data_IF_759167185754
#
_entry.id   IF_759167185754
#
_cell.length_a   1.000
_cell.length_b   1.000
_cell.length_c   1.000
_cell.angle_alpha   90.00
_cell.angle_beta   90.00
_cell.angle_gamma   90.00
#
_symmetry.space_group_name_H-M   'P 1'
#
loop_
_entity.id
_entity.type
_entity.pdbx_description
1 polymer ?
#
# COMPACT_ATOMS: atom_id res chain seq x y z
N UNK A 1 26.54 45.07 -7.34
CA UNK A 1 26.69 44.24 -8.07
C UNK A 1 25.17 43.05 -7.99
N UNK A 2 24.17 43.32 -8.26
CA UNK A 2 23.05 42.53 -8.03
C UNK A 2 23.40 41.38 -9.27
N UNK A 3 23.46 39.83 -9.08
CA UNK A 3 23.59 38.97 -10.17
C UNK A 3 22.19 38.46 -10.33
N UNK A 4 21.42 38.66 -11.41
CA UNK A 4 20.18 37.80 -11.51
C UNK A 4 20.69 36.17 -11.97
N UNK A 5 19.69 34.69 -11.16
CA UNK A 5 20.31 33.45 -11.60
C UNK A 5 19.66 33.54 -13.13
N UNK A 6 20.96 32.74 -13.54
CA UNK A 6 20.88 32.39 -14.60
C UNK A 6 19.25 31.17 -15.49
N UNK A 7 18.08 31.55 -15.92
CA UNK A 7 17.74 30.74 -16.56
C UNK A 7 18.53 29.62 -17.07
N UNK A 8 17.80 28.70 -16.27
CA UNK A 8 18.41 27.21 -17.20
C UNK A 8 17.25 26.97 -18.27
N UNK A 9 17.13 27.23 -19.14
CA UNK A 9 16.01 26.86 -20.03
C UNK A 9 15.85 24.65 -20.05
N UNK A 10 14.30 25.00 -20.49
CA UNK A 10 13.36 23.51 -20.10
C UNK A 10 14.64 22.74 -21.57
N UNK A 11 14.73 21.55 -21.82
CA UNK A 11 14.73 21.10 -23.14
C UNK A 11 13.33 20.53 -23.90
N UNK A 12 13.23 21.51 -25.18
CA UNK A 12 12.17 20.76 -25.78
C UNK A 12 11.98 19.49 -26.25
N UNK A 13 10.67 18.72 -26.13
CA UNK A 13 10.55 17.57 -26.99
C UNK A 13 11.50 17.54 -28.51
N UNK A 14 12.04 16.33 -28.55
CA UNK A 14 12.09 16.10 -29.92
C UNK A 14 11.08 15.05 -30.27
N UNK A 15 10.45 15.51 -31.47
CA UNK A 15 9.29 15.32 -32.13
C UNK A 15 9.77 13.91 -32.40
N UNK A 16 8.77 12.92 -32.78
CA UNK A 16 8.79 12.17 -33.87
C UNK A 16 9.26 11.78 -35.11
N UNK A 17 10.11 11.83 -35.38
CA UNK A 17 10.72 11.08 -37.05
C UNK A 17 9.68 9.98 -37.17
N UNK A 18 8.77 10.44 -38.26
CA UNK A 18 8.01 9.56 -40.00
C UNK A 18 8.93 8.61 -39.94
N UNK A 19 8.05 7.84 -39.88
CA UNK A 19 8.81 6.35 -40.76
C UNK A 19 7.82 6.15 -41.43
N UNK A 20 7.78 6.02 -42.93
CA UNK A 20 7.36 4.92 -44.04
C UNK A 20 5.83 4.57 -44.10
N UNK A 21 4.93 4.63 -44.68
CA UNK A 21 3.97 3.99 -45.35
C UNK A 21 4.53 2.76 -46.71
N UNK A 22 3.98 1.74 -45.81
CA UNK A 22 3.68 0.46 -46.81
C UNK A 22 2.25 0.26 -47.09
N UNK A 23 1.26 0.33 -47.69
CA UNK A 23 -0.12 -0.31 -48.15
C UNK A 23 0.02 -1.77 -48.64
N UNK A 24 -0.78 -2.85 -48.38
CA UNK A 24 -2.59 -2.73 -48.80
C UNK A 24 -2.87 -4.37 -48.70
N UNK A 25 -3.66 -4.72 -49.06
CA UNK A 25 -4.54 -5.84 -49.01
C UNK A 25 -4.96 -6.90 -48.22
N UNK A 26 -5.79 -7.99 -47.87
CA UNK A 26 -7.02 -8.00 -47.83
C UNK A 26 -8.11 -8.71 -47.47
N UNK A 27 -9.63 -8.33 -47.32
CA UNK A 27 -10.65 -9.71 -46.88
C UNK A 27 -11.06 -10.08 -45.55
N UNK A 28 -11.59 -9.06 -45.34
CA UNK A 28 -13.41 -9.20 -45.53
C UNK A 28 -13.99 -10.91 -44.62
N UNK A 29 -14.92 -10.06 -44.13
CA UNK A 29 -16.10 -11.07 -43.62
C UNK A 29 -17.08 -10.84 -42.46
N UNK A 30 -17.75 -10.00 -43.17
CA UNK A 30 -19.10 -9.60 -42.04
C UNK A 30 -20.19 -10.37 -41.28
N UNK A 31 -20.51 -9.80 -40.41
CA UNK A 31 -21.47 -10.52 -39.71
C UNK A 31 -22.50 -9.42 -39.35
N UNK A 32 -24.16 -9.46 -39.75
CA UNK A 32 -24.52 -8.34 -39.69
C UNK A 32 -25.85 -8.52 -39.23
N UNK A 33 -26.21 -8.49 -37.59
CA UNK A 33 -27.75 -8.15 -37.21
C UNK A 33 -27.62 -7.31 -36.75
N UNK A 34 -28.58 -5.92 -36.91
CA UNK A 34 -29.75 -5.53 -36.66
C UNK A 34 -29.74 -4.66 -35.19
N UNK A 35 -29.86 -3.38 -35.28
CA UNK A 35 -29.94 -2.68 -34.28
C UNK A 35 -31.88 -2.38 -34.51
N UNK A 36 -33.04 -2.57 -33.45
CA UNK A 36 -33.73 -1.47 -33.18
C UNK A 36 -33.85 -0.92 -32.14
N UNK A 37 -34.34 0.45 -32.16
CA UNK A 37 -34.50 1.75 -31.88
C UNK A 37 -35.45 1.66 -30.96
N UNK A 38 -35.70 2.09 -29.59
CA UNK A 38 -37.01 2.22 -28.96
C UNK A 38 -36.26 3.11 -27.43
N UNK A 39 -36.63 4.71 -27.68
CA UNK A 39 -36.65 5.76 -26.67
C UNK A 39 -37.21 5.37 -25.47
N UNK A 40 -37.19 5.50 -24.61
CA UNK A 40 -37.87 6.99 -23.50
C UNK A 40 -37.73 6.15 -21.91
N UNK A 41 -37.28 7.28 -20.77
CA UNK A 41 -38.30 7.54 -19.57
C UNK A 41 -37.42 6.87 -18.47
N UNK A 42 -36.50 7.82 -18.16
CA UNK A 42 -36.04 8.20 -16.67
C UNK A 42 -37.30 7.97 -15.60
N UNK A 43 -38.14 7.07 -14.98
CA UNK A 43 -38.30 7.36 -13.33
C UNK A 43 -38.12 5.95 -12.67
N UNK A 44 -37.56 6.61 -11.28
CA UNK A 44 -37.08 5.92 -10.19
C UNK A 44 -38.10 5.49 -9.92
N UNK A 45 -37.25 3.93 -8.71
CA UNK A 45 -38.00 2.77 -8.53
C UNK A 45 -36.82 2.39 -6.73
N UNK A 46 -37.84 2.64 -5.82
CA UNK A 46 -36.86 1.89 -4.44
C UNK A 46 -37.08 0.91 -4.88
N UNK A 47 -36.11 0.12 -4.24
CA UNK A 47 -35.75 -1.53 -3.78
C UNK A 47 -36.33 -1.69 -2.51
N UNK A 48 -37.32 -1.66 -2.19
CA UNK A 48 -37.38 -2.49 -0.78
C UNK A 48 -37.04 -3.62 -0.10
N UNK A 49 -36.30 -4.14 0.51
CA UNK A 49 -35.66 -5.03 1.19
C UNK A 49 -36.50 -5.41 2.58
N UNK A 50 -36.65 -6.90 2.51
CA UNK A 50 -37.62 -7.29 3.15
C UNK A 50 -37.20 -8.16 4.22
N UNK A 51 -37.35 -8.22 5.66
CA UNK A 51 -36.06 -9.00 6.72
C UNK A 51 -36.81 -10.33 6.72
N UNK A 52 -36.50 -11.83 6.71
CA UNK A 52 -37.21 -12.70 7.23
C UNK A 52 -37.39 -13.11 8.51
N UNK A 53 -38.86 -12.90 9.23
CA UNK A 53 -39.52 -13.56 10.24
C UNK A 53 -38.79 -13.94 11.60
N UNK A 54 -39.10 -13.64 12.59
CA UNK A 54 -39.02 -14.77 13.71
C UNK A 54 -40.11 -15.62 13.62
N UNK A 55 -39.63 -17.23 13.94
CA UNK A 55 -40.89 -17.86 14.42
C UNK A 55 -41.15 -18.07 16.07
N UNK A 56 -42.26 -17.90 16.48
CA UNK A 56 -42.54 -18.06 18.08
C UNK A 56 -43.62 -19.34 18.43
N UNK A 57 -42.84 -19.68 19.05
CA UNK A 57 -43.93 -20.78 20.53
C UNK A 57 -43.56 -21.11 21.52
N UNK A 58 -44.10 -20.25 22.36
CA UNK A 58 -44.97 -20.93 23.44
C UNK A 58 -44.53 -21.59 24.99
N UNK A 59 -45.24 -21.06 25.98
CA UNK A 59 -45.70 -21.80 27.16
C UNK A 59 -45.19 -21.22 28.46
N UNK A 60 -46.46 -20.69 29.30
CA UNK A 60 -46.76 -21.13 30.48
C UNK A 60 -46.02 -19.56 31.42
N UNK A 61 -46.63 -19.22 32.34
CA UNK A 61 -48.09 -18.40 33.14
C UNK A 61 -47.92 -18.10 34.52
N UNK A 62 -48.40 -17.10 34.79
CA UNK A 62 -49.36 -16.49 36.28
C UNK A 62 -48.06 -16.15 37.30
N UNK A 63 -47.73 -14.98 38.10
CA UNK A 63 -48.84 -14.34 38.74
C UNK A 63 -48.96 -13.59 39.36
N UNK A 64 -49.80 -12.45 39.68
CA UNK A 64 -49.94 -11.07 40.45
C UNK A 64 -48.68 -10.10 40.98
N UNK A 65 -49.10 -8.91 41.11
CA UNK A 65 -49.81 -8.03 41.59
C UNK A 65 -48.90 -7.09 42.57
N UNK A 66 -48.86 -5.73 42.11
CA UNK A 66 -49.36 -4.89 43.28
C UNK A 66 -48.36 -3.50 42.84
N UNK A 67 -49.08 -2.37 42.49
CA UNK A 67 -48.86 -1.03 43.16
C UNK A 67 -47.85 -0.35 44.02
N UNK A 68 -47.53 0.85 43.16
CA UNK A 68 -47.90 1.92 43.38
C UNK A 68 -47.22 3.00 42.43
N UNK A 69 -47.79 4.36 42.52
CA UNK A 69 -47.69 5.55 41.89
C UNK A 69 -46.53 6.37 41.88
N UNK A 70 -46.04 7.18 40.73
CA UNK A 70 -45.15 8.03 40.78
C UNK A 70 -44.80 8.54 39.65
N UNK A 71 -45.25 10.16 39.84
CA UNK A 71 -45.03 11.19 38.25
C UNK A 71 -43.41 11.51 38.02
N UNK A 72 -42.72 10.86 37.49
CA UNK A 72 -41.79 12.27 36.35
C UNK A 72 -41.39 12.10 35.53
N UNK A 73 -41.41 12.56 34.25
CA UNK A 73 -40.68 12.09 33.10
C UNK A 73 -39.53 11.82 32.87
N UNK A 74 -39.19 10.76 31.74
CA UNK A 74 -37.35 10.91 31.42
C UNK A 74 -37.96 10.38 30.13
N UNK A 75 -37.73 11.02 29.04
CA UNK A 75 -37.51 10.90 27.52
C UNK A 75 -36.74 9.86 27.67
N UNK A 76 -36.97 8.68 26.86
CA UNK A 76 -35.99 7.36 26.48
C UNK A 76 -35.58 7.89 25.30
N UNK A 77 -34.19 7.64 26.18
CA UNK A 77 -32.76 8.14 24.92
C UNK A 77 -33.06 6.81 24.18
N UNK A 78 -33.47 6.51 22.95
CA UNK A 78 -33.44 5.28 22.30
C UNK A 78 -32.11 5.60 21.97
N UNK A 79 -31.36 4.32 22.15
CA UNK A 79 -29.78 4.79 21.65
C UNK A 79 -29.62 4.71 20.12
N UNK A 80 -28.81 5.44 19.57
CA UNK A 80 -28.59 5.21 18.20
C UNK A 80 -27.70 3.95 17.83
N UNK A 81 -27.97 3.26 16.60
CA UNK A 81 -27.06 2.73 16.90
C UNK A 81 -25.79 2.79 16.40
N UNK A 82 -24.63 2.33 17.19
CA UNK A 82 -23.25 2.82 16.87
C UNK A 82 -22.88 2.40 16.12
N UNK A 83 -23.24 2.92 14.50
CA UNK A 83 -22.59 2.51 13.17
C UNK A 83 -21.15 2.73 13.82
N UNK A 84 -20.50 1.86 13.63
CA UNK A 84 -18.95 1.53 13.64
C UNK A 84 -18.80 1.42 12.10
N UNK A 85 -18.88 2.40 11.55
CA UNK A 85 -17.78 2.49 10.36
C UNK A 85 -16.53 2.00 10.47
N UNK A 86 -16.71 0.67 10.03
CA UNK A 86 -15.12 -0.18 9.76
C UNK A 86 -14.71 0.52 9.24
N UNK A 87 -14.10 1.36 9.60
CA UNK A 87 -12.78 2.73 9.21
C UNK A 87 -11.83 1.11 8.67
N UNK A 88 -11.95 1.42 7.38
CA UNK A 88 -10.54 0.67 6.68
C UNK A 88 -9.13 0.64 7.40
N UNK A 89 -8.76 -0.11 7.73
CA UNK A 89 -7.51 -0.55 8.27
C UNK A 89 -6.57 0.00 7.44
N UNK A 90 -6.15 1.47 7.78
CA UNK A 90 -5.16 1.70 6.41
C UNK A 90 -3.73 1.05 6.67
N UNK A 91 -3.55 0.15 5.39
CA UNK A 91 -2.91 -0.72 5.54
C UNK A 91 -1.47 0.07 5.15
N UNK A 92 0.14 -0.46 6.09
CA UNK A 92 1.13 0.18 6.00
C UNK A 92 1.59 -0.38 4.68
N UNK A 93 2.22 0.62 3.92
CA UNK A 93 2.83 0.06 2.69
C UNK A 93 4.22 -1.07 3.22
N UNK A 94 3.92 -2.33 2.46
CA UNK A 94 5.33 -3.40 2.42
C UNK A 94 5.56 -3.56 1.65
N UNK A 95 6.62 -4.19 1.01
CA UNK A 95 7.62 -4.48 -0.26
C UNK A 95 6.94 -4.01 -1.17
N UNK A 96 6.07 -5.29 -1.42
CA UNK A 96 5.05 -5.19 -3.19
C UNK A 96 4.26 -3.76 -3.24
N UNK A 97 4.00 -2.91 -2.51
CA UNK A 97 3.12 -1.26 -2.95
C UNK A 97 4.44 -0.61 -2.87
N UNK A 98 5.43 -0.83 -2.32
CA UNK A 98 6.62 0.22 -2.81
C UNK A 98 7.03 -0.04 -3.96
N UNK A 99 7.26 -1.40 -4.07
CA UNK A 99 7.47 -1.95 -5.45
C UNK A 99 7.10 -1.54 -7.01
N UNK A 100 5.54 -1.85 -7.10
CA UNK A 100 4.46 -1.07 -7.89
C UNK A 100 4.41 0.51 -7.64
N UNK A 101 5.17 1.08 -6.65
CA UNK A 101 5.17 2.80 -6.89
C UNK A 101 6.18 2.90 -7.56
N UNK A 102 7.72 2.17 -7.04
CA UNK A 102 8.64 2.65 -7.83
C UNK A 102 8.62 2.27 -9.07
N UNK A 103 7.86 1.53 -10.03
CA UNK A 103 7.56 0.75 -11.13
C UNK A 103 6.82 1.52 -11.80
N UNK A 104 6.14 2.30 -11.41
CA UNK A 104 5.29 3.41 -11.97
C UNK A 104 5.68 4.95 -11.83
N UNK A 105 6.19 4.95 -10.68
CA UNK A 105 6.66 6.99 -10.27
C UNK A 105 8.43 6.87 -11.40
N UNK A 106 9.14 5.83 -11.35
CA UNK A 106 10.46 5.76 -11.79
C UNK A 106 10.37 6.77 -13.77
N UNK A 107 9.27 6.03 -14.10
CA UNK A 107 9.27 6.20 -15.83
C UNK A 107 8.92 8.02 -15.85
N UNK A 108 7.98 8.16 -14.55
CA UNK A 108 7.48 9.46 -14.93
C UNK A 108 8.53 10.68 -14.27
N UNK A 109 9.10 9.97 -13.57
CA UNK A 109 10.84 11.25 -13.05
C UNK A 109 11.70 11.22 -14.52
N UNK A 110 11.59 10.58 -15.18
CA UNK A 110 12.97 10.26 -16.33
C UNK A 110 12.84 11.48 -17.05
N UNK A 111 14.17 12.24 -16.99
CA UNK A 111 15.16 13.07 -17.47
C UNK A 111 14.62 14.73 -16.68
N UNK A 112 13.95 14.83 -15.70
CA UNK A 112 13.67 15.43 -15.22
C UNK A 112 14.59 16.64 -14.00
N UNK A 113 14.60 17.61 -13.96
CA UNK A 113 15.59 18.27 -13.22
C UNK A 113 14.93 18.86 -11.85
N UNK A 114 15.17 19.30 -10.78
CA UNK A 114 14.87 19.67 -9.89
C UNK A 114 15.50 21.17 -9.75
N UNK A 115 14.36 21.82 -10.11
CA UNK A 115 14.52 23.50 -9.96
C UNK A 115 13.88 24.10 -8.54
N UNK A 116 13.60 23.48 -7.66
CA UNK A 116 13.26 23.76 -6.41
C UNK A 116 13.25 22.49 -5.68
N UNK A 117 13.31 22.69 -4.00
CA UNK A 117 13.01 21.85 -3.03
C UNK A 117 12.38 22.84 -2.10
N UNK A 118 11.42 22.07 -1.47
CA UNK A 118 10.28 22.83 -0.16
C UNK A 118 10.16 21.82 0.82
N UNK A 119 10.53 21.81 2.32
CA UNK A 119 10.11 21.04 2.78
C UNK A 119 9.68 21.18 3.70
N UNK A 120 8.12 21.32 4.05
CA UNK A 120 7.03 22.10 4.61
C UNK A 120 7.10 21.16 6.11
N UNK A 121 7.10 20.30 6.36
CA UNK A 121 7.15 19.51 7.37
C UNK A 121 9.18 18.78 8.37
N UNK A 122 9.88 19.73 8.57
CA UNK A 122 11.45 19.00 8.78
C UNK A 122 11.57 17.57 9.47
N UNK A 123 10.16 17.11 10.37
CA UNK A 123 10.51 15.56 10.77
C UNK A 123 10.59 14.69 10.05
N UNK A 124 9.71 14.93 8.20
CA UNK A 124 10.51 13.98 7.84
C UNK A 124 11.61 13.59 6.81
N UNK A 125 12.24 14.69 6.57
CA UNK A 125 13.34 15.27 6.54
C UNK A 125 14.40 14.61 7.54
N UNK A 126 14.52 14.43 8.35
CA UNK A 126 15.97 14.18 9.58
C UNK A 126 16.14 12.34 9.21
N UNK A 127 17.17 12.65 9.32
CA UNK A 127 18.26 13.33 10.34
C UNK A 127 19.09 14.56 9.07
N UNK A 128 18.44 14.51 7.96
CA UNK A 128 18.84 15.77 6.68
C UNK A 128 17.98 16.84 7.22
N UNK A 129 18.21 18.24 6.34
CA UNK A 129 17.28 19.32 6.96
C UNK A 129 17.07 19.45 5.28
N UNK A 130 16.25 20.85 5.27
CA UNK A 130 16.02 21.35 4.31
C UNK A 130 17.08 22.02 3.59
N UNK A 131 17.81 22.54 4.27
CA UNK A 131 18.79 23.16 3.25
C UNK A 131 20.30 22.29 2.37
N UNK A 132 20.25 20.91 3.14
CA UNK A 132 21.42 19.84 2.77
C UNK A 132 20.74 19.33 1.34
N UNK A 133 19.41 18.77 1.83
CA UNK A 133 18.28 18.32 0.39
C UNK A 133 18.58 19.92 -0.62
N UNK A 134 17.83 20.85 -0.87
CA UNK A 134 18.18 21.79 -1.36
C UNK A 134 19.55 22.04 -2.37
N UNK A 135 20.46 22.17 -1.64
CA UNK A 135 21.76 22.03 -2.18
C UNK A 135 22.19 20.66 -2.82
N UNK A 136 21.92 19.47 -2.50
CA UNK A 136 22.21 18.76 -3.10
C UNK A 136 21.27 18.59 -4.09
N UNK A 137 20.21 18.60 -4.26
CA UNK A 137 19.34 18.61 -5.22
C UNK A 137 19.19 19.75 -5.73
N UNK A 138 18.91 20.65 -5.74
CA UNK A 138 18.83 21.40 -7.12
C UNK A 138 19.87 21.70 -7.77
N UNK A 139 18.94 21.81 -9.36
CA UNK A 139 20.09 21.60 -10.51
C UNK A 139 20.45 20.25 -10.85
N UNK A 140 20.02 19.28 -9.71
CA UNK A 140 19.90 17.73 -10.21
C UNK A 140 19.26 17.18 -11.18
N UNK A 141 19.60 16.20 -12.11
CA UNK A 141 19.24 15.50 -12.44
C UNK A 141 18.62 13.84 -12.20
N UNK A 142 17.38 13.88 -12.61
CA UNK A 142 17.08 12.24 -11.99
C UNK A 142 17.75 11.36 -12.68
N UNK A 143 18.43 9.84 -12.28
CA UNK A 143 19.10 9.38 -12.45
C UNK A 143 18.00 7.82 -12.99
N UNK A 144 17.79 7.47 -11.76
CA UNK A 144 17.32 6.32 -11.30
C UNK A 144 16.22 6.35 -9.83
N UNK A 145 15.40 5.21 -9.84
CA UNK A 145 14.55 5.28 -8.78
C UNK A 145 14.62 3.61 -8.50
N UNK A 146 14.86 3.25 -7.43
CA UNK A 146 14.83 1.49 -6.72
C UNK A 146 13.85 1.79 -5.95
N UNK A 147 14.07 0.13 -5.37
CA UNK A 147 13.60 0.06 -3.99
C UNK A 147 14.55 -0.78 -3.32
N UNK A 148 14.35 -0.39 -1.88
CA UNK A 148 15.06 -1.74 -1.04
C UNK A 148 14.35 -1.70 0.49
N UNK A 149 14.00 -2.66 0.93
CA UNK A 149 12.52 -3.36 1.19
C UNK A 149 11.52 -2.74 1.53
N UNK A 150 11.11 -1.29 2.51
CA UNK A 150 10.08 -0.61 1.78
C UNK A 150 10.21 0.94 1.52
N UNK A 151 11.66 1.05 1.25
CA UNK A 151 12.30 2.35 1.20
C UNK A 151 12.54 2.54 -0.67
N UNK A 152 12.44 4.03 -0.74
CA UNK A 152 12.16 4.03 -2.25
C UNK A 152 13.66 4.52 -2.09
N UNK A 153 14.26 4.40 -3.47
CA UNK A 153 15.90 4.84 -3.31
C UNK A 153 16.14 5.93 -4.66
N UNK A 154 16.14 7.18 -4.72
CA UNK A 154 16.41 8.16 -5.67
C UNK A 154 17.77 7.96 -5.46
N UNK A 155 17.98 8.44 -7.15
CA UNK A 155 19.49 8.58 -7.31
C UNK A 155 19.53 9.97 -8.11
N UNK A 156 19.94 10.58 -8.10
CA UNK A 156 20.21 11.72 -9.02
C UNK A 156 21.71 11.96 -8.98
N UNK A 157 21.85 13.00 -10.22
CA UNK A 157 23.75 13.85 -10.77
C UNK A 157 22.88 14.78 -10.75
N UNK A 158 24.35 15.43 -10.50
CA UNK A 158 24.21 17.16 -10.50
C UNK A 158 25.24 17.48 -11.30
N UNK A 159 24.80 18.28 -12.77
CA UNK A 159 26.31 18.43 -13.14
C UNK A 159 27.01 19.64 -12.41
N UNK A 160 28.19 19.20 -13.11
CA UNK A 160 29.51 19.93 -12.18
C UNK A 160 30.10 19.62 -10.91
N UNK A 161 29.32 17.85 -10.28
CA UNK A 161 30.01 17.36 -8.96
C UNK A 161 29.90 16.51 -9.54
N UNK A 162 31.36 15.31 -9.15
CA UNK A 162 31.59 14.14 -9.10
C UNK A 162 30.54 13.41 -7.88
N UNK A 163 30.19 12.36 -8.98
CA UNK A 163 29.59 11.32 -7.81
C UNK A 163 27.46 11.69 -7.90
N UNK A 164 27.01 10.52 -7.63
CA UNK A 164 25.68 10.76 -7.82
C UNK A 164 24.73 10.62 -6.52
N UNK A 165 23.97 11.59 -5.99
CA UNK A 165 23.35 11.93 -4.62
C UNK A 165 21.99 11.02 -4.37
N UNK A 166 22.38 10.35 -3.30
CA UNK A 166 21.27 9.43 -3.24
C UNK A 166 20.34 10.13 -1.65
N UNK A 167 19.03 9.79 -2.37
CA UNK A 167 18.36 10.40 -1.15
C UNK A 167 16.87 9.00 -1.48
N UNK A 168 16.91 8.74 0.25
CA UNK A 168 15.96 8.01 0.55
C UNK A 168 14.45 7.91 0.72
N UNK A 169 13.51 7.69 0.21
CA UNK A 169 11.83 7.69 0.97
C UNK A 169 11.23 6.78 1.63
N UNK A 170 10.62 6.92 2.16
CA UNK A 170 9.92 5.85 3.27
C UNK A 170 8.31 6.17 3.37
N UNK A 171 7.81 5.26 2.98
CA UNK A 171 6.16 5.84 2.94
C UNK A 171 5.29 6.06 4.90
N UNK A 172 6.31 5.45 5.68
CA UNK A 172 5.46 5.16 6.41
C UNK A 172 4.29 4.30 6.13
N UNK A 173 2.88 4.76 7.18
CA UNK A 173 1.83 4.44 7.25
C UNK A 173 1.17 4.83 5.89
N UNK A 174 1.12 6.20 6.16
CA UNK A 174 0.22 6.84 4.84
C UNK A 174 0.47 7.79 4.24
N UNK A 175 1.91 7.46 3.82
CA UNK A 175 2.84 8.43 2.44
C UNK A 175 2.26 8.09 1.33
N UNK A 176 2.14 8.99 0.28
CA UNK A 176 1.68 8.96 -1.07
C UNK A 176 2.87 10.35 -1.79
N UNK A 177 3.35 9.06 -2.71
CA UNK A 177 4.44 10.16 -3.45
C UNK A 177 3.72 10.17 -4.99
N UNK A 178 3.70 11.26 -5.42
CA UNK A 178 3.17 11.42 -6.93
C UNK A 178 4.12 12.67 -7.81
N UNK A 179 3.27 12.67 -9.15
CA UNK A 179 3.74 13.73 -9.66
C UNK A 179 2.00 14.78 -9.85
N UNK A 180 2.28 16.41 -9.74
CA UNK A 180 0.82 17.12 -10.02
C UNK A 180 1.21 18.07 -10.86
N UNK A 181 0.73 18.36 -11.90
CA UNK A 181 1.22 19.67 -12.70
C UNK A 181 1.45 20.73 -11.64
N UNK A 182 2.61 21.84 -12.21
CA UNK A 182 2.97 22.94 -11.57
C UNK A 182 2.07 23.43 -11.03
N UNK A 183 0.81 23.89 -11.73
CA UNK A 183 0.40 25.28 -11.86
C UNK A 183 -1.36 24.42 -10.35
N UNK A 184 -1.42 23.23 -10.39
CA UNK A 184 -2.19 22.23 -9.91
C UNK A 184 -2.24 22.87 -8.02
N UNK A 185 -2.98 23.30 -7.11
CA UNK A 185 -2.70 23.27 -5.78
C UNK A 185 -2.19 22.44 -4.95
N UNK A 186 -1.74 22.90 -4.42
CA UNK A 186 -0.66 21.68 -3.86
C UNK A 186 -1.36 20.95 -2.39
N UNK A 187 -1.43 19.91 -1.61
CA UNK A 187 -2.13 19.48 -1.11
C UNK A 187 -2.02 19.77 0.43
N UNK A 188 -3.19 20.10 1.35
CA UNK A 188 -2.64 20.47 3.11
C UNK A 188 -1.51 19.47 2.93
N UNK A 189 -1.52 18.13 3.28
CA UNK A 189 -0.56 17.19 3.79
C UNK A 189 1.02 16.93 2.83
N UNK A 190 0.82 18.07 1.72
CA UNK A 190 2.37 17.79 1.15
C UNK A 190 3.28 17.77 2.22
N UNK A 191 4.24 16.94 2.52
CA UNK A 191 5.64 17.17 3.25
C UNK A 191 6.66 18.20 2.60
N UNK A 192 6.66 17.42 2.04
CA UNK A 192 8.23 17.29 0.80
C UNK A 192 7.75 17.86 -0.73
N UNK A 193 7.84 18.79 -1.29
CA UNK A 193 8.01 19.09 -2.64
C UNK A 193 8.73 19.42 -3.80
N UNK A 194 9.22 18.72 -4.68
CA UNK A 194 10.48 19.22 -5.85
C UNK A 194 9.48 19.58 -6.88
N UNK A 195 10.25 20.85 -7.38
CA UNK A 195 9.20 21.50 -8.34
C UNK A 195 9.95 20.97 -9.57
N UNK A 196 9.90 20.05 -10.30
CA UNK A 196 9.92 19.62 -11.76
C UNK A 196 9.88 19.96 -13.31
N UNK A 197 10.01 21.53 -12.92
CA UNK A 197 9.55 22.20 -14.28
C UNK A 197 8.36 22.40 -14.82
N UNK A 198 7.57 21.20 -15.49
CA UNK A 198 5.98 21.60 -15.66
C UNK A 198 5.31 20.77 -14.49
N UNK A 199 5.93 19.77 -13.51
CA UNK A 199 5.67 18.74 -12.83
C UNK A 199 5.81 19.56 -11.12
N UNK A 200 5.35 19.36 -10.30
CA UNK A 200 5.61 19.03 -8.53
C UNK A 200 5.31 17.54 -8.58
N UNK A 201 6.90 17.36 -7.91
CA UNK A 201 6.85 15.70 -7.38
C UNK A 201 6.14 16.27 -5.70
N UNK A 202 5.08 15.73 -5.31
CA UNK A 202 4.90 15.30 -4.03
C UNK A 202 5.12 14.37 -3.62
N UNK A 203 5.68 14.47 -1.86
CA UNK A 203 5.37 13.56 -0.75
C UNK A 203 4.61 14.12 0.08
N UNK A 204 3.34 13.34 0.30
CA UNK A 204 2.28 13.73 0.95
C UNK A 204 2.20 12.69 2.32
N UNK A 205 2.16 13.19 3.34
CA UNK A 205 1.88 12.02 4.93
C UNK A 205 1.18 12.78 5.85
N UNK A 206 0.19 12.73 5.89
CA UNK A 206 -0.93 13.30 6.84
C UNK A 206 -0.18 13.09 8.19
N UNK A 207 0.50 11.76 8.75
CA UNK A 207 0.99 11.44 10.14
C UNK A 207 2.69 11.73 10.09
N UNK A 208 2.98 12.27 9.22
CA UNK A 208 4.64 12.75 9.40
C UNK A 208 5.30 11.54 9.98
N UNK A 209 4.82 9.92 9.38
CA UNK A 209 5.86 9.09 10.21
C UNK A 209 6.98 8.55 8.84
N UNK A 210 6.87 8.72 7.09
CA UNK A 210 7.65 8.48 6.79
C UNK A 210 8.69 9.47 6.91
N UNK A 211 9.80 9.05 5.47
CA UNK A 211 11.45 9.78 5.21
C UNK A 211 11.58 9.66 3.99
N UNK A 212 12.06 11.30 4.19
CA UNK A 212 12.69 11.73 2.43
C UNK A 212 14.15 12.78 2.61
N UNK A 213 14.67 11.65 2.93
CA UNK A 213 16.07 12.12 3.95
C UNK A 213 17.41 11.61 2.61
N UNK A 214 18.48 12.59 2.95
CA UNK A 214 20.20 12.30 2.10
C UNK A 214 20.70 10.74 3.23
N UNK A 215 19.96 10.71 4.10
CA UNK A 215 20.60 9.48 5.17
C UNK A 215 20.04 8.26 4.66
N UNK A 216 21.02 7.09 4.30
CA UNK A 216 20.99 5.87 3.54
C UNK A 216 21.28 5.12 5.15
N UNK A 217 21.30 4.76 6.15
CA UNK A 217 21.84 4.56 7.32
C UNK A 217 20.61 3.02 7.24
N UNK A 218 19.45 3.55 7.13
CA UNK A 218 18.63 2.56 7.63
C UNK A 218 18.30 1.65 6.21
N UNK A 219 18.67 1.88 5.33
CA UNK A 219 18.61 0.93 4.32
C UNK A 219 19.92 0.23 4.26
N UNK A 220 20.78 0.80 4.92
CA UNK A 220 22.47 -0.03 4.58
C UNK A 220 22.12 -0.94 5.99
N UNK A 221 21.30 -0.75 6.89
CA UNK A 221 21.33 -1.84 8.36
C UNK A 221 20.00 -2.79 7.88
N UNK A 222 19.67 -3.19 6.63
CA UNK A 222 18.51 -4.02 6.22
C UNK A 222 19.20 -5.29 5.70
N UNK A 223 18.43 -6.24 6.21
CA UNK A 223 18.61 -8.03 5.97
C UNK A 223 18.47 -7.94 4.04
N UNK A 224 19.15 -9.10 3.96
CA UNK A 224 18.89 -9.73 2.07
C UNK A 224 17.54 -9.76 2.04
N UNK A 225 17.11 -8.78 0.22
CA UNK A 225 15.80 -9.10 -0.19
C UNK A 225 15.15 -10.74 -0.25
N UNK A 226 14.18 -10.99 -0.30
CA UNK A 226 13.13 -12.02 -0.95
C UNK A 226 13.58 -12.63 -1.51
N UNK A 227 14.43 -12.03 -2.98
CA UNK A 227 14.85 -12.58 -4.03
C UNK A 227 16.53 -12.66 -4.31
N UNK A 228 17.09 -12.22 -3.36
CA UNK A 228 18.77 -12.00 -2.86
C UNK A 228 18.96 -13.88 -2.77
N UNK A 229 20.42 -13.76 -3.20
CA UNK A 229 21.16 -15.26 -3.07
C UNK A 229 20.99 -15.42 -1.41
N UNK A 230 21.58 -14.47 -0.74
CA UNK A 230 22.26 -13.94 0.52
C UNK A 230 20.44 -14.52 1.62
N UNK A 231 19.76 -14.47 0.49
CA UNK A 231 18.42 -15.20 1.46
C UNK A 231 18.16 -16.43 1.01
N UNK A 232 19.24 -16.77 1.51
CA UNK A 232 19.02 -18.81 1.11
C UNK A 232 17.89 -19.67 2.33
N UNK A 233 17.43 -20.40 2.01
CA UNK A 233 17.07 -21.77 2.94
C UNK A 233 17.93 -21.85 4.06
N UNK A 234 19.02 -22.02 3.94
CA UNK A 234 20.55 -22.69 4.87
C UNK A 234 20.25 -21.09 5.74
N UNK A 235 20.65 -20.11 4.65
CA UNK A 235 21.44 -19.16 5.72
C UNK A 235 19.73 -18.35 6.57
N UNK A 236 18.90 -19.15 5.85
CA UNK A 236 17.39 -17.96 7.39
C UNK A 236 16.93 -19.36 7.96
N UNK A 237 17.38 -20.50 8.46
CA UNK A 237 17.41 -21.52 8.98
C UNK A 237 18.17 -21.44 10.13
N UNK A 238 19.96 -21.26 9.76
CA UNK A 238 20.38 -20.48 10.49
C UNK A 238 20.27 -19.52 11.33
N UNK A 239 19.50 -18.41 10.71
CA UNK A 239 19.24 -16.87 11.50
C UNK A 239 18.02 -17.24 11.75
N UNK A 240 17.12 -18.06 11.80
CA UNK A 240 16.02 -18.61 12.75
C UNK A 240 16.21 -19.51 14.07
N UNK A 241 17.03 -19.99 14.10
CA UNK A 241 17.56 -21.25 14.92
C UNK A 241 18.11 -20.49 16.49
N UNK A 242 18.86 -19.29 15.89
CA UNK A 242 19.05 -17.85 16.99
C UNK A 242 17.96 -17.24 17.70
N UNK A 243 16.42 -17.44 17.60
CA UNK A 243 15.75 -16.93 18.41
C UNK A 243 14.97 -17.51 18.77
N UNK A 244 14.22 -17.17 19.77
CA UNK A 244 13.38 -17.25 20.68
C UNK A 244 11.95 -16.69 20.77
N UNK A 245 11.87 -15.79 19.95
CA UNK A 245 10.93 -14.69 18.91
C UNK A 245 9.52 -15.71 18.80
N UNK A 246 8.40 -15.27 18.68
CA UNK A 246 7.22 -16.00 18.08
C UNK A 246 7.83 -15.52 16.62
N UNK A 247 7.42 -16.98 15.34
CA UNK A 247 7.95 -16.78 14.34
C UNK A 247 7.88 -15.43 13.44
N UNK A 248 6.15 -15.14 13.62
CA UNK A 248 5.50 -14.06 12.70
C UNK A 248 6.29 -12.72 13.73
N UNK A 249 6.74 -12.72 14.73
CA UNK A 249 7.64 -11.26 14.86
C UNK A 249 8.48 -11.55 14.25
N UNK A 250 9.64 -12.33 14.12
CA UNK A 250 10.68 -12.24 13.77
C UNK A 250 11.08 -12.19 12.38
N UNK A 251 9.98 -12.63 11.50
CA UNK A 251 9.77 -12.23 9.98
C UNK A 251 9.50 -10.38 10.01
N UNK A 252 9.08 -9.73 11.34
CA UNK A 252 8.69 -8.24 10.90
C UNK A 252 10.21 -7.86 11.16
N UNK A 253 11.60 -8.49 11.56
CA UNK A 253 12.21 -8.40 12.01
C UNK A 253 13.51 -7.85 10.65
N UNK A 254 13.37 -6.34 9.95
CA UNK A 254 13.83 -5.94 8.63
C UNK A 254 15.79 -6.41 8.84
N UNK A 255 16.24 -6.69 9.78
CA UNK A 255 17.47 -7.40 9.62
C UNK A 255 17.65 -8.66 9.05
N UNK A 256 16.67 -9.87 9.03
CA UNK A 256 16.38 -11.28 8.98
C UNK A 256 15.93 -11.27 7.44
N UNK A 257 14.80 -10.49 6.80
CA UNK A 257 15.00 -10.63 5.11
C UNK A 257 13.71 -8.92 5.06
N UNK A 258 14.41 -8.15 4.74
CA UNK A 258 13.69 -6.72 4.30
C UNK A 258 12.41 -7.15 3.55
N UNK A 259 11.66 -6.18 3.79
CA UNK A 259 10.07 -5.79 2.65
C UNK A 259 8.88 -6.46 3.20
N UNK A 260 9.21 -7.63 4.61
CA UNK A 260 7.97 -7.93 5.08
C UNK A 260 7.32 -7.14 6.08
N UNK A 261 6.10 -7.21 6.00
CA UNK A 261 5.49 -6.74 7.29
C UNK A 261 4.53 -7.41 7.45
N UNK A 262 3.10 -6.63 7.98
CA UNK A 262 2.27 -7.59 9.04
C UNK A 262 1.16 -8.25 8.22
N UNK A 263 1.08 -7.98 7.08
CA UNK A 263 0.00 -8.43 6.00
C UNK A 263 0.87 -9.65 4.94
N UNK A 264 2.13 -9.61 4.67
CA UNK A 264 2.47 -10.64 4.30
C UNK A 264 3.26 -11.21 5.13
N UNK A 265 3.40 -11.14 6.44
CA UNK A 265 3.83 -12.29 7.29
C UNK A 265 2.82 -13.38 7.19
N UNK A 266 1.37 -12.52 7.78
CA UNK A 266 -0.02 -13.38 8.31
C UNK A 266 0.12 -14.60 7.22
N UNK A 267 0.05 -14.11 5.81
CA UNK A 267 -0.29 -14.82 4.62
C UNK A 267 0.75 -15.75 3.80
N UNK A 268 2.17 -15.72 4.46
CA UNK A 268 3.12 -16.50 3.88
C UNK A 268 3.05 -17.86 5.06
N UNK A 269 3.00 -17.57 6.02
CA UNK A 269 2.56 -18.14 7.48
C UNK A 269 1.71 -19.14 7.33
N UNK A 270 0.57 -18.74 6.73
CA UNK A 270 -1.12 -19.13 6.46
C UNK A 270 -0.36 -20.50 5.02
N UNK A 271 0.08 -19.95 3.86
CA UNK A 271 0.74 -21.03 3.28
C UNK A 271 1.43 -21.83 3.37
N UNK A 272 2.35 -21.23 4.37
CA UNK A 272 3.15 -22.33 4.78
C UNK A 272 2.51 -23.28 6.00
N UNK A 273 1.37 -23.51 6.71
CA UNK A 273 0.96 -24.06 7.15
C UNK A 273 1.14 -23.83 8.80
N UNK A 274 2.40 -22.86 9.30
CA UNK A 274 2.79 -22.98 10.23
C UNK A 274 2.78 -21.78 11.44
N UNK A 275 2.09 -22.00 12.55
CA UNK A 275 1.74 -21.08 13.51
C UNK A 275 2.58 -20.49 14.30
N UNK A 276 1.52 -18.74 14.03
CA UNK A 276 2.06 -17.60 13.97
C UNK A 276 3.28 -17.51 15.56
N UNK A 277 2.63 -18.42 16.29
CA UNK A 277 3.07 -18.63 17.80
C UNK A 277 4.18 -19.33 18.26
N UNK A 278 4.83 -19.64 16.68
CA UNK A 278 5.75 -21.03 17.25
C UNK A 278 6.91 -20.21 17.44
N UNK A 279 7.72 -20.53 18.15
CA UNK A 279 8.75 -20.08 18.11
C UNK A 279 9.87 -20.25 17.11
N UNK A 280 10.52 -18.97 16.52
CA UNK A 280 11.60 -18.80 15.08
C UNK A 280 12.70 -20.34 15.60
N UNK A 281 13.15 -20.52 16.51
CA UNK A 281 14.14 -21.32 16.58
C UNK A 281 13.29 -22.94 16.57
N UNK A 282 11.93 -23.15 16.88
CA UNK A 282 11.62 -24.67 16.50
C UNK A 282 10.86 -24.99 15.35
N UNK A 283 11.10 -23.89 14.37
CA UNK A 283 10.56 -24.29 13.11
C UNK A 283 11.59 -25.10 12.20
N UNK A 284 11.10 -25.76 11.91
CA UNK A 284 11.84 -27.09 11.39
C UNK A 284 12.20 -26.78 10.04
N UNK A 285 13.50 -27.50 9.68
CA UNK A 285 14.35 -27.18 8.26
C UNK A 285 13.15 -27.61 7.11
N UNK A 286 12.16 -28.16 7.07
CA UNK A 286 11.50 -28.53 5.96
C UNK A 286 10.08 -27.38 5.94
N UNK A 287 9.83 -26.90 7.25
CA UNK A 287 8.79 -26.00 7.40
C UNK A 287 9.40 -24.64 6.47
N UNK A 288 11.20 -24.23 7.46
CA UNK A 288 11.51 -22.85 6.90
C UNK A 288 11.71 -23.01 5.26
N UNK A 289 11.88 -24.18 4.88
CA UNK A 289 11.97 -24.24 3.24
C UNK A 289 10.44 -23.88 2.46
N UNK A 290 9.72 -24.53 3.02
CA UNK A 290 7.89 -24.11 2.67
C UNK A 290 7.64 -22.51 3.18
N UNK A 291 7.96 -22.04 3.81
CA UNK A 291 7.98 -20.88 4.82
C UNK A 291 9.06 -19.74 3.35
N UNK A 292 10.00 -20.01 3.14
CA UNK A 292 10.68 -19.63 2.10
C UNK A 292 10.16 -19.02 0.83
N UNK A 293 9.59 -20.59 0.35
CA UNK A 293 8.90 -20.77 -0.91
C UNK A 293 7.87 -19.43 -0.59
N UNK A 294 7.11 -19.99 0.09
CA UNK A 294 5.39 -19.21 0.44
C UNK A 294 6.08 -17.54 0.97
N UNK A 295 6.89 -17.50 1.45
CA UNK A 295 7.25 -15.80 1.34
C UNK A 295 7.60 -15.08 -0.11
N UNK A 296 8.12 -15.70 -0.98
CA UNK A 296 8.20 -15.32 -2.28
C UNK A 296 7.38 -15.58 -3.50
N UNK A 297 6.24 -16.51 -3.49
CA UNK A 297 5.02 -16.72 -3.88
C UNK A 297 4.13 -15.31 -3.61
N UNK A 298 3.62 -15.02 -2.06
CA UNK A 298 3.22 -14.06 -1.62
C UNK A 298 3.18 -12.71 -2.53
N UNK A 299 4.65 -12.25 -2.33
CA UNK A 299 5.08 -11.38 -2.72
C UNK A 299 5.28 -11.37 -3.91
N UNK A 300 5.30 -11.83 -5.09
CA UNK A 300 5.36 -11.73 -6.26
C UNK A 300 4.07 -11.61 -6.44
N UNK A 301 3.10 -12.23 -6.02
CA UNK A 301 1.33 -12.27 -6.31
C UNK A 301 1.17 -11.02 -6.28
N UNK A 302 1.66 -10.74 -5.22
CA UNK A 302 0.69 -9.18 -4.96
C UNK A 302 1.49 -8.03 -5.67
N UNK A 303 3.05 -8.39 -5.69
CA UNK A 303 3.04 -7.33 -6.99
C UNK A 303 3.12 -7.20 -8.63
N UNK A 304 2.48 -8.52 -8.96
CA UNK A 304 2.03 -8.93 -10.48
C UNK A 304 0.54 -8.17 -10.12
N UNK A 305 -0.35 -8.86 -9.22
CA UNK A 305 -1.64 -8.20 -8.79
C UNK A 305 -1.16 -6.26 -8.44
N UNK A 306 -0.48 -5.83 -8.20
CA UNK A 306 -0.46 -4.86 -7.92
C UNK A 306 0.26 -3.79 -9.24
N UNK A 307 1.06 -4.38 -10.07
CA UNK A 307 1.24 -3.91 -11.37
C UNK A 307 -0.39 -3.41 -12.39
N UNK A 308 -1.05 -4.35 -12.23
CA UNK A 308 -1.53 -4.19 -13.42
C UNK A 308 -3.01 -3.42 -12.52
N UNK A 309 -2.99 -2.40 -11.31
CA UNK A 309 -3.74 -1.26 -10.89
C UNK A 309 -3.52 -0.39 -11.23
N UNK A 310 -4.17 0.58 -12.00
CA UNK A 310 -3.30 1.97 -12.04
C UNK A 310 -3.72 2.66 -11.28
N UNK A 311 -2.39 3.24 -10.65
CA UNK A 311 -2.43 4.44 -10.20
C UNK A 311 -3.05 5.99 -10.02
N UNK A 312 -3.41 6.17 -8.73
CA UNK A 312 -4.13 7.81 -9.08
C UNK A 312 -3.00 8.38 -8.74
N UNK A 313 -2.61 9.36 -10.14
CA UNK A 313 -1.28 10.08 -10.29
C UNK A 313 -1.37 11.43 -9.66
N UNK A 314 -2.86 12.10 -10.08
CA UNK A 314 -3.28 13.53 -9.78
C UNK A 314 -3.56 13.45 -8.21
N UNK A 315 -3.50 12.61 -7.56
CA UNK A 315 -4.32 12.93 -5.98
C UNK A 315 -5.71 13.04 -5.99
N UNK A 316 -6.33 12.87 -7.41
CA UNK A 316 -8.14 13.17 -7.39
C UNK A 316 -8.49 11.80 -6.79
N UNK A 317 -8.29 10.71 -6.64
CA UNK A 317 -8.77 9.35 -6.24
C UNK A 317 -9.08 9.71 -4.84
N UNK A 318 -10.39 8.93 -4.63
CA UNK A 318 -10.82 9.25 -2.99
C UNK A 318 -10.06 8.52 -1.98
N UNK A 319 -9.88 9.16 -1.24
CA UNK A 319 -8.80 9.39 -0.02
C UNK A 319 -8.56 7.86 0.84
N UNK A 320 -9.70 7.37 0.82
CA UNK A 320 -9.90 6.43 1.39
C UNK A 320 -9.69 4.94 1.15
N UNK A 321 -9.31 4.69 -0.05
CA UNK A 321 -8.35 3.48 -0.59
C UNK A 321 -6.86 3.58 -1.08
N UNK A 322 -6.59 2.26 -1.04
CA UNK A 322 -4.91 2.32 -1.15
C UNK A 322 -4.84 2.87 -2.26
N UNK A 323 -3.89 4.03 -1.75
CA UNK A 323 -2.67 4.58 -3.28
C UNK A 323 -2.58 3.75 -4.28
N UNK A 324 -1.62 2.68 -3.29
CA UNK A 324 -0.76 2.20 -4.17
C UNK A 324 -1.35 0.99 -4.86
N UNK A 325 -3.13 0.73 -5.29
CA UNK A 325 -3.55 0.02 -5.98
C UNK A 325 -4.88 0.46 -6.03
N UNK A 326 -5.10 1.82 -6.94
CA UNK A 326 -6.36 2.82 -6.83
C UNK A 326 -7.19 2.06 -6.95
N UNK A 327 -8.22 2.38 -6.07
CA UNK A 327 -9.82 2.68 -6.04
C UNK A 327 -10.32 2.94 -6.70
N UNK A 328 -10.51 1.88 -8.29
CA UNK A 328 -11.48 2.08 -9.49
C UNK A 328 -12.76 1.32 -9.28
N UNK A 329 -13.34 2.56 -9.43
CA UNK A 329 -15.07 2.60 -8.98
C UNK A 329 -15.44 1.55 -9.88
N UNK A 330 -16.15 0.12 -9.13
CA UNK A 330 -16.36 -0.88 -9.76
C UNK A 330 -15.44 -2.17 -9.26
N UNK A 331 -13.87 -1.86 -8.38
CA UNK A 331 -13.18 -3.29 -8.62
C UNK A 331 -12.00 -2.62 -7.15
N UNK A 332 -12.50 -1.99 -6.30
CA UNK A 332 -11.80 -2.22 -4.75
C UNK A 332 -11.93 -3.26 -3.98
N UNK A 333 -12.57 -4.47 -4.43
CA UNK A 333 -12.47 -5.73 -3.66
C UNK A 333 -11.64 -6.21 -3.98
N UNK A 334 -11.07 -6.43 -5.13
CA UNK A 334 -10.41 -7.48 -5.98
C UNK A 334 -8.98 -7.38 -4.78
N UNK A 335 -8.76 -6.33 -4.50
CA UNK A 335 -7.12 -7.15 -3.57
C UNK A 335 -7.45 -7.57 -1.97
N UNK A 336 -8.58 -7.07 -1.60
CA UNK A 336 -8.80 -7.37 -0.59
C UNK A 336 -9.33 -9.03 -0.09
N UNK A 337 -10.29 -9.30 -1.46
CA UNK A 337 -10.54 -10.73 -1.23
C UNK A 337 -9.53 -11.57 -1.48
N UNK A 338 -8.57 -11.35 -2.10
CA UNK A 338 -7.28 -12.59 -2.43
C UNK A 338 -6.51 -12.51 -1.40
N UNK A 339 -6.47 -11.85 -0.09
CA UNK A 339 -6.25 -12.15 1.30
C UNK A 339 -6.57 -13.26 2.02
N UNK A 340 -5.83 -14.54 2.76
CA UNK A 340 -6.52 -15.42 3.06
C UNK A 340 -6.77 -15.60 4.50
N UNK A 341 -6.05 -14.54 4.85
CA UNK A 341 -6.16 -14.71 6.56
C UNK A 341 -6.57 -13.55 6.87
N UNK A 342 -5.53 -12.36 6.59
CA UNK A 342 -4.86 -11.24 6.79
C UNK A 342 -6.22 -10.74 6.84
N UNK A 343 -6.88 -9.30 8.33
CA UNK A 343 -7.88 -8.73 8.04
C UNK A 343 -9.51 -9.24 7.89
N UNK A 344 -9.68 -10.76 8.27
CA UNK A 344 -10.10 -12.19 8.05
C UNK A 344 -10.98 -12.54 9.38
N UNK A 345 -10.75 -11.68 10.55
CA UNK A 345 -10.92 -12.30 11.95
C UNK A 345 -12.65 -12.67 11.73
N UNK A 346 -12.95 -13.96 12.37
CA UNK A 346 -14.04 -14.93 12.31
C UNK A 346 -14.80 -15.08 11.34
N UNK A 347 -14.05 -14.71 9.54
CA UNK A 347 -14.82 -15.10 8.59
C UNK A 347 -14.13 -16.30 8.34
N UNK A 348 -14.97 -17.55 7.81
CA UNK A 348 -14.32 -19.20 7.68
C UNK A 348 -13.02 -19.08 6.52
N UNK A 349 -12.56 -20.27 6.84
CA UNK A 349 -10.99 -20.51 6.29
C UNK A 349 -11.13 -20.91 5.60
N UNK A 350 -10.42 -20.38 3.82
CA UNK A 350 -10.77 -21.11 2.65
C UNK A 350 -10.13 -22.88 2.15
N UNK A 351 -9.61 -23.26 3.41
CA UNK A 351 -8.82 -24.50 2.95
C UNK A 351 -10.17 -25.59 4.20
N UNK A 352 -10.85 -24.75 5.24
CA UNK A 352 -10.87 -25.89 5.96
C UNK A 352 -12.33 -25.32 6.67
N UNK A 353 -12.99 -24.03 6.72
CA UNK A 353 -13.95 -23.51 6.64
C UNK A 353 -14.18 -23.49 8.32
N UNK A 354 -12.62 -23.49 9.18
CA UNK A 354 -12.74 -22.78 10.60
C UNK A 354 -12.47 -21.68 10.74
N UNK A 355 -13.12 -20.63 11.46
CA UNK A 355 -13.38 -19.10 11.89
C UNK A 355 -11.25 -18.91 11.98
N UNK A 356 -11.20 -17.94 10.92
CA UNK A 356 -9.94 -17.23 11.43
C UNK A 356 -9.87 -16.48 12.87
N UNK A 357 -8.80 -16.79 13.11
CA UNK A 357 -8.60 -16.23 14.74
C UNK A 357 -7.39 -15.12 14.22
N UNK A 358 -7.96 -14.51 15.66
CA UNK A 358 -7.01 -12.40 15.64
C UNK A 358 -6.30 -13.14 16.95
N UNK A 359 -4.82 -12.65 17.29
CA UNK A 359 -4.41 -12.11 18.38
C UNK A 359 -3.73 -10.95 17.96
N UNK A 360 -3.12 -10.63 18.97
CA UNK A 360 -2.12 -9.51 19.21
C UNK A 360 0.00 -10.18 19.39
N UNK A 361 0.87 -9.48 18.93
CA UNK A 361 2.12 -10.35 18.88
C UNK A 361 2.99 -8.87 18.58
N UNK A 362 3.40 -8.33 19.80
CA UNK A 362 4.47 -7.19 19.77
C UNK A 362 3.89 -5.97 19.41
N UNK A 363 2.76 -6.28 19.85
CA UNK A 363 1.92 -4.49 19.34
C UNK A 363 1.19 -4.43 17.48
N UNK A 364 0.91 -5.59 17.22
CA UNK A 364 0.67 -5.81 16.43
C UNK A 364 -0.09 -7.16 15.86
N UNK A 365 -1.61 -6.91 15.26
CA UNK A 365 -2.60 -7.79 14.53
C UNK A 365 -2.04 -9.05 14.21
N UNK A 366 -2.01 -10.17 14.38
CA UNK A 366 -1.75 -11.60 13.80
C UNK A 366 -2.90 -12.02 13.29
N UNK A 367 -2.75 -12.36 12.33
CA UNK A 367 -4.13 -13.66 11.60
C UNK A 367 -4.14 -14.99 11.58
N UNK A 368 -4.39 -15.81 11.34
CA UNK A 368 -3.95 -17.01 11.24
C UNK A 368 -5.45 -18.14 11.43
N UNK A 369 -5.53 -19.37 10.69
CA UNK A 369 -6.36 -20.42 10.70
C UNK A 369 -5.57 -21.35 12.09
N UNK A 370 -6.29 -21.84 13.35
CA UNK A 370 -6.16 -22.62 13.74
C UNK A 370 -6.23 -23.99 14.00
N UNK A 371 -6.70 -24.52 12.56
CA UNK A 371 -6.63 -25.71 11.98
C UNK A 371 -5.25 -25.93 10.97
N UNK A 372 -5.48 -25.43 9.83
CA UNK A 372 -4.53 -25.41 9.33
C UNK A 372 -2.70 -24.89 9.64
N UNK A 373 -2.56 -24.19 10.63
CA UNK A 373 -1.60 -23.72 10.71
C UNK A 373 -1.42 -24.21 12.40
N UNK A 374 -0.20 -25.41 12.68
CA UNK A 374 0.48 -25.82 13.42
C UNK A 374 1.74 -25.22 14.37
#
# INVERSE_FOLDING_TARGET
MSGKPLAVDCPSPVGPRNCGQLSAASASEAVQTRADSSEASFIGERVIIVSPATQVSRGGAALRRNLNAGNSGRAARRGLPVVVLLRHPWRVPELPEVEVLVRHLAPLLRNKIVRSVAVRKAKVARPSTERELRAALTGARFVRLARRGKYLVFTWRRPGRAGDVTVTGHLGMTGRMYLLPKRAPLPKHAVVVLGLCRNNFIYEDPRQFGRFTLDDSAVRALGPEPWDRAFSVEAFTAALRRSAQAIKVKLLDQSLVAGIGNIYASEALFRAGISPRRAARRVRADEVARLHAAIREVLAEAIECGSTIPLDFAGDGKRDGLFYYGAVEGNSQFYQERLLVYDRAGKPCVKCDAPINRLVQAARSTFFCPQCQR
#
